data_IF_800737625224
#
_entry.id   IF_800737625224
#
_cell.length_a   1.000
_cell.length_b   1.000
_cell.length_c   1.000
_cell.angle_alpha   90.00
_cell.angle_beta   90.00
_cell.angle_gamma   90.00
#
_symmetry.space_group_name_H-M   'P 1'
#
loop_
_entity.id
_entity.type
_entity.pdbx_description
1 polymer ?
#
# COMPACT_ATOMS: atom_id res chain seq x y z
N UNK A 1 -6.94 -4.17 -0.66
CA UNK A 1 -5.87 -3.21 0.70
C UNK A 1 -6.88 -4.32 2.13
N UNK A 2 -5.56 -4.48 2.74
CA UNK A 2 -5.42 -5.61 3.94
C UNK A 2 -5.83 -4.68 5.25
N UNK A 3 -5.37 -3.36 5.04
CA UNK A 3 -5.40 -2.03 6.23
C UNK A 3 -5.62 -1.11 5.53
N UNK A 4 -6.86 -0.93 5.98
CA UNK A 4 -6.87 0.86 5.86
C UNK A 4 -6.94 2.02 7.13
N UNK A 5 -6.39 2.87 7.37
CA UNK A 5 -6.09 3.79 8.41
C UNK A 5 -6.56 5.13 7.91
N UNK A 6 -7.81 5.95 8.94
CA UNK A 6 -8.04 7.25 8.29
C UNK A 6 -7.53 7.31 9.54
N UNK A 7 -6.59 8.26 9.77
CA UNK A 7 -6.09 9.29 10.98
C UNK A 7 -5.62 10.35 10.23
N UNK A 8 -5.40 11.65 11.02
CA UNK A 8 -5.59 13.44 10.96
C UNK A 8 -5.74 13.85 10.00
N UNK A 9 -6.76 13.14 9.21
CA UNK A 9 -7.94 14.08 8.16
C UNK A 9 -6.77 12.92 6.41
N UNK A 10 -5.68 12.24 7.03
CA UNK A 10 -5.37 11.60 5.93
C UNK A 10 -5.70 9.75 5.87
N UNK A 11 -5.95 9.35 4.70
CA UNK A 11 -6.52 7.62 4.63
C UNK A 11 -4.59 7.62 3.91
N UNK A 12 -4.37 6.33 4.48
CA UNK A 12 -3.44 5.59 4.10
C UNK A 12 -4.19 3.75 4.18
N UNK A 13 -3.59 3.70 2.71
CA UNK A 13 -4.50 2.24 2.37
C UNK A 13 -2.95 1.28 2.56
N UNK A 14 -2.50 0.28 3.06
CA UNK A 14 -1.92 -0.61 3.26
C UNK A 14 -2.03 -2.08 2.56
N UNK A 15 -1.07 -2.48 1.49
CA UNK A 15 -1.29 -3.74 0.96
C UNK A 15 0.15 -4.54 1.52
N UNK A 16 0.09 -5.73 1.85
CA UNK A 16 1.28 -6.47 2.21
C UNK A 16 1.19 -7.78 0.94
N UNK A 17 2.19 -8.02 0.72
CA UNK A 17 2.90 -9.44 -0.12
C UNK A 17 4.04 -10.15 0.55
N UNK A 18 3.81 -11.48 0.72
CA UNK A 18 5.15 -11.67 1.35
C UNK A 18 6.13 -12.81 -0.03
N UNK A 19 7.10 -12.41 0.17
CA UNK A 19 8.15 -12.75 -1.45
C UNK A 19 9.16 -14.15 -0.57
N UNK A 20 9.68 -14.69 -1.52
CA UNK A 20 10.91 -15.48 -0.93
C UNK A 20 11.99 -15.07 -0.23
N UNK A 21 12.94 -14.49 -1.35
CA UNK A 21 13.76 -13.40 -0.80
C UNK A 21 14.05 -11.84 -1.33
N UNK A 22 13.74 -11.56 -2.36
CA UNK A 22 13.87 -10.31 -3.24
C UNK A 22 12.30 -9.52 -3.16
N UNK A 23 12.37 -8.28 -3.19
CA UNK A 23 11.30 -7.92 -3.39
C UNK A 23 10.93 -7.59 -4.49
N UNK A 24 9.89 -7.66 -5.02
CA UNK A 24 9.16 -7.74 -6.55
C UNK A 24 8.52 -5.99 -7.24
N UNK A 25 8.36 -5.59 -5.88
CA UNK A 25 7.37 -4.28 -6.04
C UNK A 25 5.67 -4.07 -6.42
N UNK A 26 5.59 -5.71 -5.88
CA UNK A 26 3.98 -5.98 -6.52
C UNK A 26 3.24 -5.57 -5.95
N UNK A 27 3.41 -5.12 -4.46
CA UNK A 27 2.09 -4.88 -3.47
C UNK A 27 1.82 -3.42 -4.08
N UNK A 28 2.60 -2.94 -4.17
CA UNK A 28 1.98 -1.42 -4.83
C UNK A 28 1.54 -1.70 -5.98
N UNK A 29 2.03 -2.34 -6.99
CA UNK A 29 1.31 -2.69 -8.29
C UNK A 29 -0.28 -2.86 -7.88
N UNK A 30 -0.25 -4.22 -6.75
CA UNK A 30 -1.62 -4.76 -6.88
C UNK A 30 -2.69 -2.95 -6.35
N UNK A 31 -2.04 -3.00 -5.41
CA UNK A 31 -2.90 -1.75 -4.60
C UNK A 31 -3.70 -0.43 -5.45
N UNK A 32 -2.75 -0.11 -6.76
CA UNK A 32 -3.07 0.40 -7.68
C UNK A 32 -3.87 0.05 -8.76
N UNK A 33 -3.86 -1.45 -9.29
CA UNK A 33 -4.30 -1.92 -10.02
C UNK A 33 -5.89 -2.60 -9.74
N UNK A 34 -5.51 -2.44 -7.83
CA UNK A 34 -7.54 -2.64 -7.68
C UNK A 34 -8.96 -1.37 -7.64
N UNK A 35 -7.98 -0.30 -7.74
CA UNK A 35 -8.70 1.06 -7.93
C UNK A 35 -9.22 1.30 -6.57
N UNK A 36 -8.46 1.19 -5.49
CA UNK A 36 -9.00 0.98 -4.01
C UNK A 36 -9.10 2.54 -3.87
N UNK A 37 -7.83 3.57 -4.32
CA UNK A 37 -8.12 5.01 -4.19
C UNK A 37 -9.60 5.78 -4.36
N UNK A 38 -9.83 4.91 -5.72
CA UNK A 38 -11.23 5.68 -6.60
C UNK A 38 -12.22 5.25 -5.33
N UNK A 39 -12.63 4.60 -4.76
CA UNK A 39 -13.42 4.63 -3.53
C UNK A 39 -13.57 5.80 -2.66
N UNK A 40 -11.98 6.24 -2.58
CA UNK A 40 -11.91 7.67 -1.18
C UNK A 40 -11.85 9.17 -2.24
N UNK A 41 -11.58 8.90 -3.74
CA UNK A 41 -11.52 10.11 -4.16
C UNK A 41 -12.68 11.24 -3.74
N UNK A 42 -13.95 11.19 -3.36
CA UNK A 42 -15.09 11.52 -2.91
C UNK A 42 -15.17 12.12 -1.84
N UNK A 43 -14.09 11.46 -0.95
CA UNK A 43 -14.16 12.37 0.41
C UNK A 43 -12.63 13.98 0.58
N UNK A 44 -12.29 13.79 -0.62
CA UNK A 44 -11.45 14.97 -0.60
C UNK A 44 -9.78 14.96 0.28
N UNK A 45 -9.96 13.95 0.79
CA UNK A 45 -8.64 13.78 2.02
C UNK A 45 -7.57 13.44 1.28
N UNK A 46 -6.22 13.70 1.37
CA UNK A 46 -5.34 13.14 0.54
C UNK A 46 -5.11 11.28 1.06
N UNK A 47 -4.71 10.55 -0.29
CA UNK A 47 -4.51 9.29 -0.01
C UNK A 47 -2.97 8.94 -0.04
N UNK A 48 -2.31 8.05 0.77
CA UNK A 48 -1.41 7.26 0.73
C UNK A 48 -1.33 6.05 0.22
N UNK A 49 -1.12 5.24 -0.70
CA UNK A 49 -0.92 3.88 -1.35
C UNK A 49 0.48 3.29 -0.76
N UNK A 50 0.16 2.46 0.63
CA UNK A 50 1.32 1.94 1.03
C UNK A 50 1.77 0.38 0.58
N UNK A 51 2.72 0.01 -0.02
CA UNK A 51 3.12 -1.45 -0.53
C UNK A 51 3.90 -1.87 0.44
N UNK A 52 3.63 -2.95 0.92
CA UNK A 52 5.03 -3.76 1.96
C UNK A 52 5.24 -5.15 1.63
N UNK A 53 6.81 -5.02 1.62
CA UNK A 53 7.11 -7.03 1.10
C UNK A 53 7.64 -7.31 2.33
N UNK A 54 7.38 -8.36 2.42
CA UNK A 54 7.57 -9.52 3.59
C UNK A 54 8.48 -10.72 2.80
N UNK A 55 9.92 -10.89 3.37
CA UNK A 55 10.64 -11.83 2.53
C UNK A 55 10.73 -13.40 3.82
N UNK A 56 10.18 -14.32 3.53
CA UNK A 56 9.35 -15.58 4.00
C UNK A 56 11.03 -15.99 4.42
N UNK A 57 11.73 -16.17 3.52
CA UNK A 57 12.98 -16.28 4.31
C UNK A 57 13.48 -16.09 5.37
N UNK A 58 14.15 -14.55 5.23
CA UNK A 58 14.51 -13.66 5.99
C UNK A 58 13.86 -13.27 7.44
N UNK A 59 12.66 -13.41 6.90
CA UNK A 59 11.34 -12.82 7.87
C UNK A 59 11.25 -11.22 8.16
N UNK A 60 11.62 -10.60 7.42
CA UNK A 60 11.85 -9.07 7.46
C UNK A 60 11.27 -8.45 6.28
N UNK A 61 11.17 -7.39 6.67
CA UNK A 61 10.53 -6.21 5.47
C UNK A 61 12.10 -5.93 4.37
N UNK A 62 11.44 -6.40 2.87
CA UNK A 62 12.67 -6.09 2.11
C UNK A 62 12.12 -5.21 1.28
N UNK A 63 11.04 -4.51 1.00
CA UNK A 63 10.56 -3.28 0.19
C UNK A 63 9.61 -2.95 0.95
N UNK A 64 9.67 -1.29 0.92
CA UNK A 64 8.20 -0.71 1.51
C UNK A 64 8.66 0.82 0.52
N UNK A 65 7.63 0.48 0.08
CA UNK A 65 7.14 1.81 -1.21
C UNK A 65 5.80 2.51 -0.90
N UNK A 66 5.87 3.82 -1.24
CA UNK A 66 4.75 4.74 -0.84
C UNK A 66 4.38 6.07 -2.04
N UNK A 67 3.14 5.71 -2.98
CA UNK A 67 2.41 6.44 -3.51
C UNK A 67 1.39 7.12 -3.01
N UNK A 68 2.15 8.69 -2.84
CA UNK A 68 0.87 9.66 -2.71
C UNK A 68 -0.42 10.29 -3.81
N UNK A 69 -1.55 9.50 -3.71
CA UNK A 69 -2.15 10.49 -4.70
C UNK A 69 -3.20 11.42 -3.91
N UNK A 70 -3.27 12.56 -4.73
CA UNK A 70 -4.21 13.82 -4.56
C UNK A 70 -5.55 13.31 -5.24
N UNK A 71 -6.02 13.90 -4.34
CA UNK A 71 -7.72 13.78 -5.18
C UNK A 71 -7.94 15.00 -5.42
#
# INVERSE_FOLDING_TARGET
>A
VDMTVDFAGHLYLFEFKVVEQLPEGSALEQIKAKGYADKYRAQGKPIHLIGVEFSRERRQIVAFEVENVHC
#
